data_IF_822619928316
#
_entry.id   IF_822619928316
#
_cell.length_a   1.000
_cell.length_b   1.000
_cell.length_c   1.000
_cell.angle_alpha   90.00
_cell.angle_beta   90.00
_cell.angle_gamma   90.00
#
_symmetry.space_group_name_H-M   'P 1'
#
loop_
_entity.id
_entity.type
_entity.pdbx_description
1 polymer ?
#
# COMPACT_ATOMS: atom_id res chain seq x y z
N UNK A 1 -37.63 9.13 -32.78
CA UNK A 1 -37.85 9.06 -31.51
C UNK A 1 -36.17 8.65 -31.76
N UNK A 2 -35.36 9.31 -31.24
CA UNK A 2 -33.39 9.14 -31.81
C UNK A 2 -32.58 10.26 -31.18
N UNK A 3 -31.69 9.92 -30.68
CA UNK A 3 -30.10 10.41 -30.37
C UNK A 3 -29.91 11.17 -28.37
N UNK A 4 -30.59 10.65 -27.59
CA UNK A 4 -30.10 10.73 -26.36
C UNK A 4 -29.55 9.80 -25.36
N UNK A 5 -29.44 8.96 -25.87
CA UNK A 5 -28.87 7.35 -25.45
C UNK A 5 -27.27 7.45 -25.16
N UNK A 6 -26.60 7.59 -26.10
CA UNK A 6 -25.13 7.63 -25.45
C UNK A 6 -24.53 8.21 -24.65
N UNK A 7 -24.61 9.25 -24.33
CA UNK A 7 -23.81 9.55 -22.83
C UNK A 7 -24.97 9.27 -21.97
N UNK A 8 -25.89 8.63 -22.04
CA UNK A 8 -26.67 7.60 -20.63
C UNK A 8 -25.49 6.75 -20.45
N UNK A 9 -25.18 6.03 -21.82
CA UNK A 9 -24.67 4.54 -21.73
C UNK A 9 -23.43 5.05 -21.39
N UNK A 10 -22.57 5.77 -21.47
CA UNK A 10 -21.69 6.15 -21.00
C UNK A 10 -21.51 5.81 -19.75
N UNK A 11 -22.23 6.94 -18.96
CA UNK A 11 -22.30 6.86 -17.81
C UNK A 11 -22.30 5.88 -17.22
N UNK A 12 -23.56 5.48 -17.32
CA UNK A 12 -23.54 3.37 -17.05
C UNK A 12 -22.47 2.65 -17.27
N UNK A 13 -21.55 3.00 -18.21
CA UNK A 13 -20.43 1.90 -18.59
C UNK A 13 -18.98 2.63 -17.35
N UNK A 14 -19.16 3.96 -17.44
CA UNK A 14 -18.26 4.30 -16.34
C UNK A 14 -18.45 4.42 -15.06
N UNK A 15 -20.04 4.23 -14.39
CA UNK A 15 -20.30 3.48 -13.08
C UNK A 15 -19.78 2.21 -12.62
N UNK A 16 -20.73 1.53 -13.84
CA UNK A 16 -20.23 0.18 -13.67
C UNK A 16 -18.40 -0.23 -13.62
N UNK A 17 -17.77 0.44 -14.45
CA UNK A 17 -16.31 0.27 -14.15
C UNK A 17 -15.50 0.62 -12.74
N UNK A 18 -16.43 1.70 -12.39
CA UNK A 18 -16.33 2.37 -11.25
C UNK A 18 -16.17 1.14 -9.78
N UNK A 19 -17.61 0.67 -10.21
CA UNK A 19 -17.83 -0.36 -9.33
C UNK A 19 -17.20 -1.57 -9.20
N UNK A 20 -16.94 -2.09 -10.43
CA UNK A 20 -16.06 -3.04 -10.66
C UNK A 20 -14.49 -2.72 -10.05
N UNK A 21 -14.22 -1.72 -10.43
CA UNK A 21 -12.71 -1.53 -9.65
C UNK A 21 -12.63 -1.94 -7.97
N UNK A 22 -13.72 -1.25 -7.55
CA UNK A 22 -13.99 -1.24 -6.17
C UNK A 22 -13.92 -2.59 -5.45
N UNK A 23 -14.63 -3.39 -5.87
CA UNK A 23 -14.98 -4.69 -5.40
C UNK A 23 -13.71 -5.10 -5.40
N UNK A 24 -12.94 -5.26 -7.00
CA UNK A 24 -11.99 -5.86 -7.18
C UNK A 24 -10.70 -5.78 -6.25
N UNK A 25 -10.87 -3.90 -5.46
CA UNK A 25 -10.03 -3.50 -4.70
C UNK A 25 -10.40 -4.13 -3.35
N UNK A 26 -12.11 -4.07 -2.79
CA UNK A 26 -11.99 -5.15 -1.66
C UNK A 26 -11.48 -6.37 -1.79
N UNK A 27 -11.96 -7.22 -2.98
CA UNK A 27 -11.67 -8.82 -2.72
C UNK A 27 -9.98 -8.37 -2.18
N UNK A 28 -8.98 -7.91 -3.35
CA UNK A 28 -7.86 -7.91 -3.45
C UNK A 28 -7.10 -7.54 -1.41
N UNK A 29 -7.88 -6.95 -1.11
CA UNK A 29 -7.84 -6.32 0.48
C UNK A 29 -8.25 -7.69 1.64
N UNK A 30 -8.85 -8.46 1.15
CA UNK A 30 -9.62 -9.29 1.94
C UNK A 30 -8.79 -10.64 1.83
N UNK A 31 -8.35 -10.61 0.72
CA UNK A 31 -7.12 -11.77 0.37
C UNK A 31 -5.88 -11.47 0.94
N UNK A 32 -5.24 -10.24 0.98
CA UNK A 32 -4.57 -9.80 1.31
C UNK A 32 -4.26 -10.25 3.25
N UNK A 33 -5.56 -9.44 3.63
CA UNK A 33 -5.61 -9.94 5.11
C UNK A 33 -6.00 -11.20 5.63
N UNK A 34 -6.63 -12.32 4.86
CA UNK A 34 -6.32 -13.01 5.05
C UNK A 34 -5.16 -14.18 4.68
N UNK A 35 -4.16 -13.94 3.80
CA UNK A 35 -2.67 -14.11 3.47
C UNK A 35 -1.76 -13.66 4.90
N UNK A 36 -2.20 -12.49 4.94
CA UNK A 36 -1.30 -12.15 6.36
C UNK A 36 -1.20 -12.77 7.72
N UNK A 37 -2.79 -13.04 7.79
CA UNK A 37 -3.20 -13.80 8.84
C UNK A 37 -3.31 -14.66 9.36
N UNK A 38 -2.70 -15.62 8.05
CA UNK A 38 -2.31 -16.83 7.82
C UNK A 38 -0.87 -17.17 7.32
N UNK A 39 -0.23 -16.20 7.47
CA UNK A 39 1.47 -16.22 7.15
C UNK A 39 1.89 -16.51 8.21
N UNK A 40 2.98 -17.77 8.53
CA UNK A 40 3.67 -17.64 9.32
C UNK A 40 4.81 -16.74 9.79
N UNK A 41 4.16 -16.51 11.50
CA UNK A 41 5.06 -15.26 12.24
C UNK A 41 6.59 -15.95 11.95
N UNK A 42 7.32 -14.79 11.12
CA UNK A 42 8.86 -15.31 11.16
C UNK A 42 9.22 -15.61 12.71
N UNK A 43 9.63 -16.06 12.98
CA UNK A 43 9.98 -16.85 14.28
C UNK A 43 11.38 -15.82 14.88
N UNK A 44 11.35 -14.96 15.50
CA UNK A 44 12.44 -14.88 16.32
C UNK A 44 14.25 -13.83 15.43
N UNK A 45 14.00 -14.07 14.46
CA UNK A 45 14.74 -13.42 13.32
C UNK A 45 14.76 -11.83 13.03
N UNK A 46 15.56 -11.19 13.54
CA UNK A 46 15.17 -9.77 12.87
C UNK A 46 14.91 -9.87 11.12
N UNK A 47 14.74 -8.89 10.88
CA UNK A 47 15.09 -8.97 9.40
C UNK A 47 16.01 -8.74 8.88
N UNK A 48 16.79 -9.52 7.41
CA UNK A 48 18.00 -9.23 7.44
C UNK A 48 18.11 -7.74 6.86
N UNK A 49 17.52 -7.31 6.22
CA UNK A 49 17.17 -5.80 5.93
C UNK A 49 17.32 -4.86 7.16
N UNK A 50 16.94 -5.05 8.19
CA UNK A 50 16.99 -3.90 9.22
C UNK A 50 17.68 -4.62 10.61
N UNK A 51 18.59 -5.78 10.45
CA UNK A 51 19.44 -6.21 11.45
C UNK A 51 20.77 -5.44 11.47
N UNK A 52 20.94 -4.76 12.70
CA UNK A 52 21.92 -4.21 13.00
C UNK A 52 21.89 -2.62 12.54
N UNK A 53 20.49 -2.27 12.25
CA UNK A 53 20.44 -1.06 12.30
C UNK A 53 19.84 -0.53 13.65
N UNK A 54 20.47 0.53 14.00
CA UNK A 54 20.55 1.68 15.17
C UNK A 54 19.26 2.70 14.62
N UNK A 55 17.91 2.94 15.67
CA UNK A 55 16.92 4.09 15.18
C UNK A 55 17.49 4.75 16.14
N UNK A 56 17.75 5.78 15.21
CA UNK A 56 18.68 7.15 15.72
C UNK A 56 19.32 8.54 14.33
N UNK A 57 19.64 9.50 14.59
CA UNK A 57 20.67 10.20 14.00
C UNK A 57 21.42 9.47 13.53
N UNK A 58 21.62 8.98 11.94
CA UNK A 58 22.87 8.46 11.20
C UNK A 58 23.90 9.27 11.65
N UNK A 59 25.51 8.79 12.21
CA UNK A 59 26.28 9.79 12.29
C UNK A 59 26.55 10.30 10.97
N UNK A 60 27.49 11.14 11.17
CA UNK A 60 27.78 12.62 9.85
C UNK A 60 28.54 11.48 9.56
N UNK A 61 28.69 11.67 8.14
CA UNK A 61 30.04 10.83 7.08
C UNK A 61 31.15 12.10 7.18
N UNK A 62 30.92 13.23 7.46
CA UNK A 62 32.00 14.16 7.66
C UNK A 62 32.48 14.71 8.98
N UNK A 63 32.25 13.79 9.92
CA UNK A 63 32.84 14.07 11.44
C UNK A 63 31.29 14.39 12.23
N UNK A 64 31.41 14.83 13.65
CA UNK A 64 30.63 15.50 14.55
C UNK A 64 31.44 16.51 15.43
N UNK A 65 31.18 17.86 14.66
CA UNK A 65 31.77 18.88 14.37
C UNK A 65 30.60 19.96 15.60
N UNK A 66 29.52 19.42 16.02
CA UNK A 66 28.50 19.78 16.58
C UNK A 66 28.50 19.44 18.37
N UNK A 67 29.39 19.96 18.90
CA UNK A 67 29.26 20.32 20.58
C UNK A 67 27.90 20.14 20.99
N UNK A 68 27.19 19.69 21.59
CA UNK A 68 26.26 19.72 22.82
C UNK A 68 26.30 21.40 23.51
N UNK A 69 26.21 22.36 22.86
CA UNK A 69 26.01 23.98 23.71
C UNK A 69 24.31 24.12 24.07
#
# INVERSE_FOLDING_TARGET
MANRTKPTLEKRAKERARQEKRKQKEERRATLKQQRANAPRRDGGEDPDIAGIKPGPQPSPWGDDEEAV
#
